data_IF_717966349987
#
_entry.id   IF_717966349987
#
_cell.length_a   1.000
_cell.length_b   1.000
_cell.length_c   1.000
_cell.angle_alpha   90.00
_cell.angle_beta   90.00
_cell.angle_gamma   90.00
#
_symmetry.space_group_name_H-M   'P 1'
#
loop_
_entity.id
_entity.type
_entity.pdbx_description
1 polymer ?
#
# COMPACT_ATOMS: atom_id res chain seq x y z
N UNK A 1 -8.25 -8.82 -22.97
CA UNK A 1 -7.32 -6.90 -22.30
C UNK A 1 -7.61 -7.19 -21.20
N UNK A 2 -6.40 -6.84 -20.37
CA UNK A 2 -6.20 -6.92 -19.06
C UNK A 2 -6.74 -5.14 -18.97
N UNK A 3 -7.40 -5.26 -17.70
CA UNK A 3 -7.41 -3.42 -17.43
C UNK A 3 -6.30 -2.96 -16.93
N UNK A 4 -5.99 -1.71 -16.56
CA UNK A 4 -4.32 -1.57 -15.15
C UNK A 4 -5.76 -0.80 -14.39
N UNK A 5 -5.35 -1.29 -13.02
CA UNK A 5 -5.97 -0.60 -12.26
C UNK A 5 -5.10 0.82 -12.20
N UNK A 6 -3.72 0.64 -12.15
CA UNK A 6 -3.09 2.04 -11.65
C UNK A 6 -2.47 2.51 -13.44
N UNK A 7 -2.51 3.73 -13.67
CA UNK A 7 -1.45 3.82 -14.69
C UNK A 7 -1.33 5.22 -14.48
N UNK A 8 0.48 5.41 -14.44
CA UNK A 8 0.93 6.84 -14.52
C UNK A 8 1.65 6.69 -15.86
N UNK A 9 1.76 8.10 -16.15
CA UNK A 9 2.54 8.11 -17.49
C UNK A 9 3.18 9.83 -17.05
N UNK A 10 4.53 9.67 -17.00
CA UNK A 10 5.16 10.70 -17.47
C UNK A 10 5.49 11.59 -16.49
N UNK A 11 4.87 10.83 -15.41
CA UNK A 11 4.94 11.83 -13.83
C UNK A 11 5.78 12.59 -13.38
N UNK A 12 6.09 13.99 -13.41
CA UNK A 12 7.12 14.75 -12.77
C UNK A 12 6.31 15.69 -11.97
N UNK A 13 7.19 16.15 -10.20
CA UNK A 13 6.70 16.49 -9.60
C UNK A 13 7.72 17.34 -8.79
N UNK A 14 7.49 18.54 -8.60
CA UNK A 14 8.61 19.29 -7.76
C UNK A 14 7.46 19.78 -6.41
N UNK A 15 7.62 19.75 -5.29
CA UNK A 15 7.23 20.50 -3.79
C UNK A 15 7.31 21.86 -4.26
N UNK A 16 6.70 22.29 -3.16
CA UNK A 16 6.12 23.87 -3.33
C UNK A 16 7.76 24.73 -2.73
N UNK A 17 8.77 24.34 -2.32
CA UNK A 17 10.29 24.12 -1.77
C UNK A 17 11.06 24.28 -2.79
N UNK A 18 10.41 23.91 -4.03
CA UNK A 18 11.47 23.60 -5.08
C UNK A 18 12.04 22.21 -5.31
N UNK A 19 11.89 21.18 -3.91
CA UNK A 19 12.48 19.79 -4.48
C UNK A 19 11.62 19.23 -5.17
N UNK A 20 12.27 19.07 -6.30
CA UNK A 20 11.70 17.59 -7.49
C UNK A 20 11.82 15.91 -7.02
N UNK A 21 10.94 15.79 -6.75
CA UNK A 21 10.83 14.26 -5.87
C UNK A 21 10.53 13.53 -7.58
N UNK A 22 10.25 13.50 -8.34
CA UNK A 22 9.84 12.03 -9.67
C UNK A 22 9.72 13.17 -10.62
N UNK A 23 10.76 12.30 -11.36
CA UNK A 23 11.43 12.93 -12.97
C UNK A 23 11.24 12.42 -14.32
N UNK A 24 9.63 12.01 -13.94
CA UNK A 24 9.12 11.61 -15.08
C UNK A 24 8.77 9.79 -15.36
N UNK A 25 8.19 9.25 -14.23
CA UNK A 25 7.59 8.14 -13.55
C UNK A 25 6.19 7.58 -14.77
N UNK A 26 6.67 6.41 -15.03
CA UNK A 26 5.78 5.75 -15.59
C UNK A 26 5.69 4.13 -14.99
N UNK A 27 4.58 3.88 -14.72
CA UNK A 27 3.87 3.06 -14.39
C UNK A 27 2.58 2.18 -14.55
N UNK A 28 2.38 1.05 -14.85
CA UNK A 28 1.03 0.41 -14.91
C UNK A 28 1.28 -0.89 -14.04
N UNK A 29 0.16 -0.83 -13.11
CA UNK A 29 -0.24 -1.71 -12.31
C UNK A 29 -1.64 -2.57 -13.00
N UNK A 30 -1.70 -4.02 -13.57
CA UNK A 30 -3.10 -4.62 -13.70
C UNK A 30 -3.82 -5.11 -12.81
N UNK A 31 -5.06 -5.20 -12.76
CA UNK A 31 -6.23 -5.83 -12.12
C UNK A 31 -5.50 -6.95 -11.46
N UNK A 32 -5.59 -7.13 -10.06
CA UNK A 32 -5.38 -8.17 -9.36
C UNK A 32 -4.25 -8.38 -8.88
N UNK A 33 -3.30 -7.39 -10.02
CA UNK A 33 -2.26 -7.64 -9.59
C UNK A 33 -1.15 -7.22 -8.22
N UNK A 34 0.04 -8.03 -8.06
CA UNK A 34 0.60 -7.43 -6.86
C UNK A 34 1.76 -6.87 -7.11
N UNK A 35 2.47 -6.02 -6.41
CA UNK A 35 3.68 -4.97 -6.98
C UNK A 35 4.29 -4.39 -6.04
N UNK A 36 5.47 -4.92 -5.93
CA UNK A 36 6.22 -4.17 -4.62
C UNK A 36 7.21 -2.71 -5.42
N UNK A 37 6.82 -1.80 -4.87
CA UNK A 37 7.60 -0.79 -5.09
C UNK A 37 8.57 -0.70 -4.02
N UNK A 38 9.82 -0.78 -4.50
CA UNK A 38 11.24 -1.00 -4.20
C UNK A 38 12.22 0.80 -4.27
N UNK A 39 12.98 0.54 -3.00
CA UNK A 39 13.98 1.83 -3.42
C UNK A 39 14.34 2.33 -2.35
N UNK A 40 15.13 3.24 -2.08
CA UNK A 40 16.39 3.94 -0.82
C UNK A 40 15.24 4.79 -0.62
N UNK A 41 15.37 4.94 0.75
CA UNK A 41 14.79 6.58 1.41
C UNK A 41 15.35 7.41 0.48
N UNK A 42 14.11 8.55 0.47
CA UNK A 42 14.36 9.82 -0.49
C UNK A 42 13.90 9.30 -2.06
N UNK A 43 13.70 8.25 -2.25
CA UNK A 43 13.58 8.11 -3.79
C UNK A 43 12.57 8.25 -4.54
N UNK A 44 11.45 8.85 -3.70
CA UNK A 44 10.28 9.34 -4.33
C UNK A 44 8.59 8.42 -3.81
N UNK A 45 8.77 7.29 -3.33
CA UNK A 45 8.22 6.85 -3.05
C UNK A 45 6.48 7.01 -2.87
N UNK A 46 6.93 7.30 -1.45
CA UNK A 46 5.89 8.32 -0.48
C UNK A 46 4.89 9.39 -1.46
N UNK A 47 6.00 10.09 -2.17
CA UNK A 47 5.13 10.98 -2.79
C UNK A 47 4.48 10.58 -4.38
N UNK A 48 4.98 9.35 -4.79
CA UNK A 48 4.26 8.60 -5.67
C UNK A 48 2.99 8.08 -5.39
N UNK A 49 2.84 7.57 -4.26
CA UNK A 49 1.94 6.72 -3.84
C UNK A 49 0.59 8.15 -3.23
N UNK A 50 0.93 9.17 -3.05
CA UNK A 50 0.65 10.35 -2.63
C UNK A 50 -0.46 10.92 -3.70
N UNK A 51 0.07 10.62 -4.81
CA UNK A 51 -0.61 11.10 -6.08
C UNK A 51 -1.85 10.04 -6.65
N UNK A 52 -1.56 8.77 -6.31
CA UNK A 52 -2.68 7.47 -6.87
C UNK A 52 -3.86 8.18 -6.37
N UNK A 53 -4.43 8.58 -5.11
CA UNK A 53 -5.60 9.31 -4.57
C UNK A 53 -5.93 10.44 -4.22
N UNK A 54 -5.13 11.41 -4.82
CA UNK A 54 -4.95 13.06 -5.04
C UNK A 54 -4.55 13.55 -3.41
N UNK A 55 -4.39 13.19 -3.02
CA UNK A 55 -3.41 13.77 -1.73
C UNK A 55 -2.53 14.57 -2.34
N UNK A 56 -1.77 14.85 -2.93
CA UNK A 56 -0.63 15.22 -4.09
C UNK A 56 -1.16 15.39 -5.34
N UNK A 57 -1.52 16.23 -5.96
CA UNK A 57 -1.40 17.02 -7.00
C UNK A 57 -1.13 18.25 -7.61
N UNK A 58 -1.14 17.91 -9.10
CA UNK A 58 -0.14 18.81 -9.98
C UNK A 58 1.33 18.25 -10.18
N UNK A 59 1.87 18.83 -10.98
CA UNK A 59 3.33 18.35 -11.63
C UNK A 59 2.84 18.22 -13.26
N UNK A 60 3.62 17.35 -14.03
CA UNK A 60 3.44 17.22 -15.51
C UNK A 60 3.28 15.69 -15.51
N UNK A 61 2.55 14.99 -16.65
CA UNK A 61 2.01 13.51 -16.79
C UNK A 61 0.94 13.75 -16.41
N UNK A 62 0.37 12.18 -16.14
CA UNK A 62 -0.98 12.15 -15.56
C UNK A 62 -1.00 10.82 -14.80
N UNK A 63 -2.10 10.48 -14.35
CA UNK A 63 -2.31 9.61 -13.35
C UNK A 63 -3.55 8.33 -13.34
N UNK A 64 -4.07 7.54 -13.84
CA UNK A 64 -5.32 7.44 -13.78
C UNK A 64 -5.27 6.09 -12.70
N UNK A 65 -6.75 6.13 -12.45
CA UNK A 65 -7.13 4.89 -11.33
C UNK A 65 -8.57 4.29 -12.04
N UNK A 66 -8.73 2.93 -11.85
CA UNK A 66 -9.47 2.29 -12.69
C UNK A 66 -10.02 3.08 -13.44
N UNK A 67 -9.57 3.59 -14.44
CA UNK A 67 -9.88 4.64 -16.04
C UNK A 67 -10.56 5.75 -15.20
N UNK A 68 -10.16 6.12 -13.99
CA UNK A 68 -10.51 7.70 -13.63
C UNK A 68 -9.10 8.44 -13.65
N UNK A 69 -9.38 9.44 -14.04
CA UNK A 69 -8.03 10.35 -14.05
C UNK A 69 -8.19 11.18 -12.89
N UNK A 70 -6.79 10.96 -12.28
CA UNK A 70 -7.39 11.82 -10.70
C UNK A 70 -6.98 13.44 -11.44
N UNK A 71 -8.23 14.26 -10.68
CA UNK A 71 -8.37 15.10 -10.93
C UNK A 71 -9.76 15.58 -9.83
N UNK A 72 -9.71 16.97 -9.63
CA UNK A 72 -10.84 17.25 -8.58
C UNK A 72 -11.94 16.68 -8.55
N UNK A 73 -12.30 16.64 -9.86
CA UNK A 73 -14.01 15.98 -9.92
C UNK A 73 -14.16 14.40 -9.59
N UNK A 74 -12.93 13.42 -9.88
CA UNK A 74 -13.17 12.42 -9.26
C UNK A 74 -12.26 11.51 -8.40
N UNK A 75 -11.81 12.93 -7.47
CA UNK A 75 -11.15 12.25 -6.24
C UNK A 75 -12.50 11.52 -5.36
N UNK A 76 -13.09 11.97 -5.05
CA UNK A 76 -14.07 11.05 -3.96
C UNK A 76 -14.71 9.65 -4.44
N UNK A 77 -14.52 9.45 -5.52
CA UNK A 77 -14.85 8.22 -6.34
C UNK A 77 -13.51 7.44 -6.40
N UNK A 78 -12.40 8.34 -7.00
CA UNK A 78 -11.00 7.28 -6.29
C UNK A 78 -10.67 7.06 -4.67
N UNK A 79 -10.82 8.17 -3.95
CA UNK A 79 -10.70 7.34 -2.58
C UNK A 79 -11.50 6.43 -2.31
N UNK A 80 -12.68 6.00 -2.68
CA UNK A 80 -13.12 4.74 -2.30
C UNK A 80 -12.67 3.46 -2.82
N UNK A 81 -11.68 3.84 -4.24
CA UNK A 81 -11.49 2.70 -4.81
C UNK A 81 -9.65 2.33 -4.35
N UNK A 82 -9.43 2.99 -4.36
CA UNK A 82 -7.77 3.20 -3.02
C UNK A 82 -7.60 3.46 -2.02
N UNK A 83 -7.80 2.10 -1.25
CA UNK A 83 -7.62 2.36 0.32
C UNK A 83 -5.75 2.46 -0.04
N UNK A 84 -5.39 3.33 0.79
CA UNK A 84 -3.72 3.23 1.77
C UNK A 84 -3.68 2.84 3.33
N UNK A 85 -2.85 2.15 3.81
CA UNK A 85 -2.37 2.00 4.98
C UNK A 85 -1.33 2.66 4.98
N UNK A 86 -0.89 3.43 5.89
CA UNK A 86 -0.13 4.08 6.12
C UNK A 86 1.04 3.36 7.25
N UNK A 87 2.32 4.07 7.20
CA UNK A 87 3.97 3.18 7.87
C UNK A 87 3.57 3.56 9.50
N UNK A 88 3.13 4.22 10.07
CA UNK A 88 2.37 4.38 11.58
C UNK A 88 1.08 4.19 11.45
N UNK A 89 0.42 3.17 12.45
CA UNK A 89 -1.21 2.82 12.77
C UNK A 89 -1.67 3.79 13.46
N UNK A 90 -0.68 4.83 13.96
CA UNK A 90 -1.30 6.14 14.97
C UNK A 90 -1.51 7.03 13.79
N UNK A 91 -0.89 7.29 12.77
CA UNK A 91 -1.12 7.69 12.14
C UNK A 91 -2.87 7.79 11.30
N UNK A 92 -3.19 6.78 11.52
CA UNK A 92 -4.73 6.19 10.62
C UNK A 92 -5.80 5.86 12.03
N UNK A 93 -5.14 5.68 12.89
CA UNK A 93 -6.27 5.31 14.33
C UNK A 93 -6.73 6.87 14.97
N UNK A 94 -7.72 6.82 14.94
CA UNK A 94 -7.85 8.44 16.05
C UNK A 94 -9.49 7.98 16.88
N UNK A 95 -9.92 7.53 16.60
CA UNK A 95 -11.18 7.21 17.35
C UNK A 95 -11.24 6.41 18.26
N UNK A 96 -12.43 6.36 19.47
CA UNK A 96 -12.04 6.06 20.82
C UNK A 96 -12.18 4.55 20.91
N UNK A 97 -12.25 3.84 20.43
CA UNK A 97 -12.63 2.61 19.67
C UNK A 97 -12.30 2.14 18.03
N UNK A 98 -11.84 0.53 18.46
CA UNK A 98 -11.47 0.06 17.08
C UNK A 98 -12.84 -0.22 15.97
N UNK A 99 -13.92 -0.03 16.59
CA UNK A 99 -14.99 -0.40 15.97
C UNK A 99 -15.46 1.34 15.09
N UNK A 100 -15.16 1.92 16.15
CA UNK A 100 -15.17 3.43 15.45
C UNK A 100 -14.50 3.91 14.27
N UNK A 101 -12.94 3.31 14.99
CA UNK A 101 -12.01 3.51 13.54
C UNK A 101 -12.30 3.04 12.21
N UNK A 102 -12.66 1.82 12.39
CA UNK A 102 -13.13 0.99 11.49
C UNK A 102 -14.61 1.18 10.35
N UNK A 103 -15.50 2.01 11.44
CA UNK A 103 -16.42 2.45 11.19
C UNK A 103 -16.64 3.83 9.69
N UNK A 104 -15.51 4.26 10.33
CA UNK A 104 -15.56 5.92 9.86
C UNK A 104 -15.34 6.05 8.56
N UNK A 105 -14.77 5.22 7.97
CA UNK A 105 -14.53 5.93 6.00
C UNK A 105 -16.23 5.12 5.46
N UNK A 106 -16.78 3.82 5.93
CA UNK A 106 -17.97 3.75 5.19
C UNK A 106 -19.52 4.46 6.02
N UNK A 107 -18.66 5.27 7.35
CA UNK A 107 -19.91 6.17 7.63
C UNK A 107 -19.80 7.49 6.84
N UNK A 108 -18.79 7.77 6.58
CA UNK A 108 -18.42 9.45 6.29
C UNK A 108 -19.03 8.76 4.65
N UNK A 109 -18.61 7.66 4.10
CA UNK A 109 -19.13 7.64 2.76
C UNK A 109 -20.34 7.34 2.57
N UNK A 110 -21.86 7.65 3.78
CA UNK A 110 -22.93 7.93 3.58
C UNK A 110 -24.03 6.50 4.78
N UNK A 111 -22.78 5.18 4.80
CA UNK A 111 -23.43 3.93 4.94
C UNK A 111 -23.82 4.41 6.73
N UNK A 112 -25.33 3.45 7.02
CA UNK A 112 -25.54 3.76 8.38
C UNK A 112 -25.95 2.32 8.69
N UNK A 113 -26.92 2.42 9.90
CA UNK A 113 -27.72 1.39 10.88
C UNK A 113 -27.10 -0.15 10.66
N UNK A 114 -27.83 -1.22 10.52
CA UNK A 114 -27.07 -2.59 10.39
C UNK A 114 -26.16 -2.80 8.83
N UNK A 115 -26.30 -2.03 7.94
CA UNK A 115 -24.77 -2.33 7.28
C UNK A 115 -23.54 -1.63 7.48
N UNK A 116 -23.90 -1.24 7.94
CA UNK A 116 -22.82 0.07 8.63
C UNK A 116 -21.86 -1.13 9.35
N UNK A 117 -22.81 -2.45 10.45
CA UNK A 117 -22.65 -2.61 11.70
C UNK A 117 -21.96 -3.95 10.85
N UNK A 118 -22.22 -4.53 10.12
CA UNK A 118 -21.67 -6.19 9.39
C UNK A 118 -20.39 -5.62 8.55
N UNK A 119 -20.73 -4.31 7.66
CA UNK A 119 -19.22 -3.83 7.60
C UNK A 119 -18.18 -3.94 8.28
N UNK A 120 -18.25 -3.24 9.17
CA UNK A 120 -17.08 -3.34 10.32
C UNK A 120 -16.69 -4.45 10.53
N UNK A 121 -18.14 -5.62 11.25
CA UNK A 121 -17.48 -7.00 11.58
C UNK A 121 -16.88 -7.52 10.66
N UNK A 122 -17.30 -7.70 9.64
CA UNK A 122 -16.97 -8.33 8.45
C UNK A 122 -15.39 -7.54 8.28
N UNK A 123 -15.08 -6.66 7.95
CA UNK A 123 -13.33 -5.76 8.50
C UNK A 123 -12.55 -6.81 9.21
N UNK A 124 -13.23 -6.49 10.37
CA UNK A 124 -12.59 -7.26 11.78
C UNK A 124 -12.67 -8.44 11.73
N UNK A 125 -13.55 -9.08 11.64
CA UNK A 125 -13.24 -10.68 10.88
C UNK A 125 -11.69 -10.58 10.20
N UNK A 126 -11.69 -10.36 8.98
CA UNK A 126 -10.83 -10.41 7.72
C UNK A 126 -9.46 -10.27 8.50
N UNK A 127 -9.36 -9.42 9.29
CA UNK A 127 -7.90 -9.34 10.18
C UNK A 127 -7.89 -9.95 11.72
N UNK A 128 -8.78 -10.40 11.86
CA UNK A 128 -8.81 -11.30 13.24
C UNK A 128 -8.74 -10.81 14.65
N UNK A 129 -9.52 -9.44 14.54
CA UNK A 129 -9.41 -8.51 15.40
C UNK A 129 -10.65 -7.78 15.83
N UNK A 130 -12.06 -9.23 15.74
CA UNK A 130 -13.20 -8.52 16.05
C UNK A 130 -13.74 -8.81 17.49
N UNK A 131 -12.68 -9.82 18.30
CA UNK A 131 -12.81 -9.58 19.85
C UNK A 131 -12.42 -8.29 20.42
N UNK A 132 -11.53 -7.09 19.69
CA UNK A 132 -11.18 -6.14 19.78
C UNK A 132 -12.10 -5.20 19.74
N UNK A 133 -13.46 -4.84 19.11
CA UNK A 133 -13.86 -4.12 18.56
C UNK A 133 -14.27 -2.82 19.10
N UNK A 134 -14.64 -3.04 20.66
CA UNK A 134 -14.86 -2.40 21.58
C UNK A 134 -13.93 -1.74 22.29
N UNK A 135 -12.76 -1.96 22.30
CA UNK A 135 -11.09 -1.74 22.88
C UNK A 135 -10.83 -0.29 22.32
N UNK A 136 -9.99 0.67 23.35
CA UNK A 136 -9.17 1.62 22.40
C UNK A 136 -8.07 0.69 21.78
N UNK A 137 -7.98 1.80 20.25
CA UNK A 137 -6.70 1.60 19.96
C UNK A 137 -5.23 1.65 20.65
N UNK A 138 -5.20 2.43 21.62
CA UNK A 138 -3.72 2.47 22.31
C UNK A 138 -3.61 1.49 22.90
N UNK A 139 -4.72 0.31 23.57
CA UNK A 139 -4.47 -1.02 24.61
C UNK A 139 -3.81 -1.88 23.61
N UNK A 140 -4.11 -1.51 22.34
CA UNK A 140 -3.50 -2.89 21.61
C UNK A 140 -2.42 -2.67 21.14
N UNK A 141 -1.62 -3.37 20.84
CA UNK A 141 -0.11 -4.25 20.59
C UNK A 141 0.13 -3.53 19.07
N UNK A 142 1.40 -3.37 18.75
CA UNK A 142 1.79 -2.68 17.51
C UNK A 142 0.75 -3.27 16.42
N UNK A 143 1.55 -4.78 16.36
CA UNK A 143 0.76 -5.78 15.20
C UNK A 143 -0.72 -5.77 15.17
N UNK A 144 -1.36 -5.65 16.37
CA UNK A 144 -2.84 -5.51 16.12
C UNK A 144 -3.36 -4.20 16.06
N UNK A 145 -2.48 -2.95 16.22
CA UNK A 145 -2.84 -2.18 15.47
C UNK A 145 -3.01 -2.13 13.85
N UNK A 146 -1.60 -2.77 13.68
CA UNK A 146 -1.41 -2.61 12.21
C UNK A 146 -2.36 -3.72 11.61
N UNK A 147 -3.28 -4.79 12.00
CA UNK A 147 -3.96 -5.59 11.43
C UNK A 147 -5.53 -4.74 11.67
N UNK A 148 -6.16 -3.53 12.89
CA UNK A 148 -6.83 -2.50 12.58
C UNK A 148 -6.77 -1.76 11.45
N UNK A 149 -5.26 -1.11 11.45
CA UNK A 149 -5.15 0.27 10.42
C UNK A 149 -5.84 -0.46 8.92
N UNK A 150 -5.29 -2.11 8.87
CA UNK A 150 -5.62 -2.30 7.31
C UNK A 150 -7.30 -2.49 6.96
N UNK A 151 -7.95 -3.48 8.68
CA UNK A 151 -9.53 -3.07 8.61
C UNK A 151 -10.13 -2.11 8.27
N UNK A 152 -9.85 -1.13 8.83
CA UNK A 152 -10.55 0.07 8.30
C UNK A 152 -10.56 0.57 7.06
N UNK A 153 -9.11 0.39 6.24
CA UNK A 153 -9.42 0.27 4.61
C UNK A 153 -10.18 -0.60 3.88
N UNK A 154 -10.34 -1.94 4.34
CA UNK A 154 -11.06 -3.26 3.88
C UNK A 154 -12.48 -2.63 4.28
N UNK A 155 -12.81 -2.20 5.25
CA UNK A 155 -14.24 -1.46 5.28
C UNK A 155 -14.49 -0.71 4.58
N UNK A 156 -13.86 -0.51 3.38
CA UNK A 156 -14.56 0.69 2.26
C UNK A 156 -14.92 -0.76 0.82
N UNK A 157 -13.88 -1.46 1.21
CA UNK A 157 -13.92 -2.53 -0.09
C UNK A 157 -13.01 -1.95 -0.91
N UNK A 158 -11.64 -1.66 -1.29
CA UNK A 158 -11.45 -1.26 -2.05
C UNK A 158 -10.62 -1.92 -3.46
N UNK A 159 -10.88 -1.33 -4.76
CA UNK A 159 -10.35 -2.24 -5.46
C UNK A 159 -8.94 -2.48 -5.68
N UNK A 160 -8.36 -1.96 -4.91
CA UNK A 160 -6.54 -1.39 -5.18
C UNK A 160 -6.60 -0.86 -3.54
N UNK A 161 -5.41 -1.84 -2.85
CA UNK A 161 -4.98 -1.54 -1.94
C UNK A 161 -3.01 -1.34 -2.04
N UNK A 162 -2.93 -0.27 -1.18
CA UNK A 162 -1.75 0.73 -1.34
C UNK A 162 -1.32 0.47 -0.19
N UNK A 163 0.05 -0.34 0.71
CA UNK A 163 0.59 -0.14 1.33
C UNK A 163 1.69 0.58 1.78
N UNK A 164 2.21 1.17 2.92
CA UNK A 164 3.63 1.68 3.01
C UNK A 164 3.72 1.22 4.15
N UNK A 165 4.95 0.39 4.02
CA UNK A 165 6.01 -0.40 4.92
C UNK A 165 4.92 -1.08 5.76
N UNK A 166 4.34 -1.93 5.22
CA UNK A 166 3.54 -2.76 6.24
C UNK A 166 4.04 -4.07 7.22
N UNK A 167 5.27 -4.19 7.41
CA UNK A 167 5.99 -5.01 8.04
C UNK A 167 7.08 -4.16 8.93
N UNK A 168 6.87 -3.09 8.75
CA UNK A 168 7.77 -2.02 9.69
C UNK A 168 7.33 -2.60 11.11
N UNK A 169 8.21 -2.65 12.30
CA UNK A 169 8.01 -2.80 13.50
C UNK A 169 7.05 -4.00 14.05
N UNK A 170 7.20 -4.91 13.25
CA UNK A 170 6.07 -6.23 13.75
C UNK A 170 7.62 -7.46 13.96
N UNK A 171 6.90 -7.65 14.75
CA UNK A 171 7.43 -9.35 15.64
C UNK A 171 7.08 -10.07 14.05
N UNK A 172 8.07 -11.63 14.12
CA UNK A 172 8.20 -12.47 13.29
C UNK A 172 6.60 -12.60 13.66
N UNK A 173 6.00 -13.12 14.38
CA UNK A 173 4.25 -13.81 14.22
C UNK A 173 3.39 -13.17 13.56
N UNK A 174 3.37 -11.26 13.91
CA UNK A 174 2.58 -10.54 13.44
C UNK A 174 3.17 -9.84 12.23
N UNK A 175 3.68 -10.48 11.62
CA UNK A 175 4.80 -10.39 10.19
C UNK A 175 3.50 -11.37 9.32
N UNK A 176 4.08 -12.40 9.94
CA UNK A 176 3.26 -13.75 9.56
C UNK A 176 1.64 -13.69 9.49
N UNK A 177 0.93 -13.19 10.17
CA UNK A 177 -0.05 -12.98 10.42
C UNK A 177 -0.53 -11.86 9.67
N UNK A 178 0.14 -11.01 9.45
CA UNK A 178 -0.38 -10.08 8.58
C UNK A 178 -0.24 -10.49 7.09
N UNK A 179 0.93 -11.18 6.84
CA UNK A 179 0.87 -11.86 5.26
C UNK A 179 -0.02 -12.63 4.65
N UNK A 180 -0.43 -13.23 6.21
CA UNK A 180 -1.73 -14.23 5.48
C UNK A 180 -2.65 -13.64 5.30
N UNK A 181 -3.17 -12.64 5.99
CA UNK A 181 -4.10 -11.79 5.71
C UNK A 181 -4.02 -11.10 4.53
N UNK A 182 -3.29 -10.82 3.80
CA UNK A 182 -3.14 -10.03 2.71
C UNK A 182 -2.55 -10.63 1.80
N UNK A 183 -2.06 -12.12 1.54
CA UNK A 183 -2.87 -13.12 0.23
C UNK A 183 -3.80 -14.10 0.68
N UNK A 184 -4.75 -13.49 1.19
CA UNK A 184 -6.04 -14.07 1.70
C UNK A 184 -7.19 -13.01 0.79
N UNK A 185 -6.48 -11.43 0.34
CA UNK A 185 -7.28 -10.63 -0.64
C UNK A 185 -7.18 -10.69 -1.89
N UNK A 186 -8.50 -10.57 -2.13
CA UNK A 186 -8.71 -10.29 -3.91
C UNK A 186 -9.11 -9.23 -3.98
N UNK A 187 -7.65 -8.27 -4.24
CA UNK A 187 -7.52 -7.12 -4.65
C UNK A 187 -6.49 -6.75 -5.05
N UNK A 188 -5.98 -5.75 -6.30
CA UNK A 188 -4.51 -5.12 -6.80
C UNK A 188 -4.31 -4.61 -5.22
N UNK A 189 -2.98 -4.90 -5.14
CA UNK A 189 -1.87 -4.56 -4.22
C UNK A 189 -1.09 -3.67 -4.53
N UNK A 190 -0.55 -2.46 -4.10
CA UNK A 190 0.93 -2.15 -4.53
C UNK A 190 1.78 -2.09 -3.10
N UNK A 191 2.44 -2.60 -2.85
CA UNK A 191 3.44 -2.48 -1.94
C UNK A 191 4.53 -1.47 -1.53
N UNK A 192 4.47 -0.44 -0.88
CA UNK A 192 5.75 0.01 -0.59
C UNK A 192 6.56 -0.35 0.28
N UNK A 193 8.03 -1.03 0.18
CA UNK A 193 8.65 -1.90 1.25
C UNK A 193 10.44 -1.82 0.58
N UNK A 194 11.12 -1.43 1.67
CA UNK A 194 12.52 -1.97 2.44
C UNK A 194 13.00 -3.22 2.53
N UNK A 195 11.76 -4.26 3.27
CA UNK A 195 12.02 -5.60 3.54
C UNK A 195 11.90 -6.16 2.05
N UNK A 196 12.67 -6.62 1.48
CA UNK A 196 13.35 -7.55 0.39
C UNK A 196 12.58 -9.05 0.33
N UNK A 197 12.39 -9.40 1.33
CA UNK A 197 11.99 -10.99 1.83
C UNK A 197 10.74 -10.84 1.87
N UNK A 198 9.92 -10.26 2.51
CA UNK A 198 8.71 -9.82 2.33
C UNK A 198 8.32 -9.37 1.17
N UNK A 199 8.65 -8.52 0.25
CA UNK A 199 8.07 -8.01 -1.29
C UNK A 199 8.27 -9.44 -1.67
N UNK A 200 9.64 -10.32 -2.10
CA UNK A 200 8.98 -11.70 -2.69
C UNK A 200 7.88 -12.32 -2.53
N UNK A 201 8.00 -12.84 -0.89
CA UNK A 201 7.21 -13.48 0.12
C UNK A 201 5.65 -13.05 -0.90
N UNK A 202 5.23 -11.44 -0.95
CA UNK A 202 3.90 -11.23 -1.53
C UNK A 202 3.80 -10.58 -2.42
N UNK A 203 4.56 -10.45 -3.24
CA UNK A 203 4.53 -9.55 -4.69
C UNK A 203 5.45 -10.40 -5.53
N UNK A 204 4.60 -10.65 -6.66
CA UNK A 204 5.90 -11.76 -7.98
C UNK A 204 6.63 -10.85 -8.56
N UNK A 205 6.04 -9.52 -8.79
CA UNK A 205 6.79 -8.29 -9.61
C UNK A 205 6.95 -7.28 -8.59
N UNK A 206 8.17 -6.81 -8.89
CA UNK A 206 8.78 -5.78 -8.29
C UNK A 206 9.78 -4.50 -9.10
N UNK A 207 9.18 -2.81 -9.02
CA UNK A 207 9.35 -1.84 -9.27
C UNK A 207 10.83 -1.15 -8.24
N UNK A 208 11.76 -0.80 -9.22
CA UNK A 208 12.39 -0.37 -8.44
C UNK A 208 12.73 1.45 -8.41
N UNK A 209 12.19 2.04 -7.74
CA UNK A 209 12.02 3.64 -7.46
C UNK A 209 13.20 3.84 -7.15
N UNK A 210 14.57 4.71 -7.93
CA UNK A 210 15.87 5.75 -7.43
C UNK A 210 15.45 6.61 -8.17
N UNK A 211 16.01 7.97 -7.02
CA UNK A 211 16.17 8.95 -7.59
C UNK A 211 15.34 9.76 -8.31
N UNK A 212 14.16 9.59 -8.24
CA UNK A 212 12.43 9.73 -8.87
C UNK A 212 12.18 9.11 -10.34
N UNK A 213 13.22 8.16 -10.60
CA UNK A 213 12.82 7.70 -11.99
C UNK A 213 12.52 6.35 -11.54
N UNK A 214 11.72 5.65 -12.58
CA UNK A 214 11.53 3.77 -12.72
C UNK A 214 13.13 3.04 -13.26
N UNK A 215 13.65 3.09 -12.07
CA UNK A 215 15.18 2.16 -12.96
C UNK A 215 15.03 0.49 -13.23
N UNK A 216 14.30 -0.36 -12.63
CA UNK A 216 14.05 -1.16 -13.20
C UNK A 216 12.40 -1.94 -12.62
N UNK A 217 12.11 -2.76 -13.63
CA UNK A 217 10.48 -3.34 -13.53
C UNK A 217 10.60 -4.74 -13.94
N UNK A 218 10.04 -5.91 -13.04
CA UNK A 218 10.06 -7.39 -13.70
C UNK A 218 9.93 -8.11 -12.16
N UNK A 219 10.03 -9.30 -12.55
CA UNK A 219 9.84 -10.59 -11.43
C UNK A 219 10.47 -10.12 -10.28
N UNK A 220 9.89 -10.09 -9.13
CA UNK A 220 11.00 -9.84 -7.53
C UNK A 220 11.80 -10.34 -7.43
N UNK A 221 11.77 -12.67 -7.63
CA UNK A 221 12.54 -13.17 -7.63
C UNK A 221 14.08 -12.76 -8.44
N UNK A 222 13.87 -12.28 -9.57
CA UNK A 222 14.94 -12.14 -10.93
C UNK A 222 15.75 -10.73 -10.27
N UNK A 223 15.23 -9.54 -9.91
CA UNK A 223 15.07 -8.53 -9.55
C UNK A 223 16.38 -8.55 -8.34
N UNK A 224 15.73 -8.90 -7.39
CA UNK A 224 16.60 -9.34 -5.93
C UNK A 224 17.38 -10.18 -6.19
N UNK A 225 17.85 -11.00 -7.10
CA UNK A 225 19.09 -12.08 -7.48
C UNK A 225 20.30 -11.20 -8.04
N UNK A 226 19.94 -9.90 -8.46
CA UNK A 226 20.73 -8.88 -9.46
C UNK A 226 21.36 -8.14 -8.06
N UNK A 227 22.73 -8.47 -8.26
CA UNK A 227 23.68 -8.27 -6.86
C UNK A 227 23.97 -6.56 -7.20
N UNK A 228 24.25 -6.84 -8.84
CA UNK A 228 24.69 -5.23 -9.38
C UNK A 228 23.53 -4.35 -9.51
N UNK A 229 22.53 -4.70 -9.80
CA UNK A 229 21.33 -3.96 -10.30
C UNK A 229 20.74 -3.34 -8.25
N UNK A 230 20.94 -4.09 -7.36
CA UNK A 230 20.56 -3.71 -5.40
C UNK A 230 21.79 -3.05 -5.05
N UNK A 231 22.89 -2.84 -5.81
CA UNK A 231 23.87 -1.94 -5.31
C UNK A 231 23.71 -0.63 -5.90
N UNK A 232 23.71 -1.10 -7.34
CA UNK A 232 23.75 0.32 -7.65
C UNK A 232 22.33 1.41 -7.15
N UNK A 233 21.25 0.77 -7.15
CA UNK A 233 20.01 1.34 -6.00
C UNK A 233 20.38 1.11 -4.73
N UNK A 234 21.46 0.87 -3.94
CA UNK A 234 21.49 0.99 -2.70
C UNK A 234 20.20 0.07 -1.84
N UNK A 235 20.14 -0.90 -2.62
CA UNK A 235 18.94 -2.08 -2.04
C UNK A 235 20.18 -3.29 -1.29
N UNK A 236 19.72 -3.85 -0.50
CA UNK A 236 20.59 -4.90 0.39
C UNK A 236 19.48 -6.33 1.04
N UNK A 237 20.12 -7.31 0.82
CA UNK A 237 19.78 -8.28 0.91
C UNK A 237 20.15 -8.67 2.37
N UNK A 238 18.93 -9.03 3.64
CA UNK A 238 19.67 -9.47 4.52
C UNK A 238 20.52 -10.75 4.70
N UNK A 239 21.80 -10.56 5.15
CA UNK A 239 22.29 -11.50 5.51
C UNK A 239 22.58 -12.96 5.63
N UNK A 240 22.84 -13.89 4.14
CA UNK A 240 22.56 -14.92 4.33
C UNK A 240 20.93 -15.35 3.34
N UNK A 241 20.20 -14.89 2.94
CA UNK A 241 18.86 -14.85 2.59
C UNK A 241 19.05 -14.79 0.45
N UNK A 242 18.74 -15.93 0.16
CA UNK A 242 18.87 -16.26 -1.42
C UNK A 242 17.46 -15.95 -1.81
N UNK A 243 17.37 -15.10 -2.33
CA UNK A 243 16.09 -15.01 -3.50
C UNK A 243 15.48 -16.71 -4.62
N UNK A 244 16.42 -17.02 -4.83
CA UNK A 244 16.48 -18.37 -5.34
C UNK A 244 15.84 -19.17 -4.72
N UNK A 245 16.04 -19.60 -3.12
CA UNK A 245 15.89 -20.78 -2.19
C UNK A 245 14.53 -20.36 -2.16
N UNK A 246 13.46 -19.53 -2.41
CA UNK A 246 12.13 -19.51 -1.93
C UNK A 246 11.48 -19.77 -2.96
N UNK A 247 10.34 -20.76 -2.67
CA UNK A 247 8.88 -21.24 -3.05
C UNK A 247 8.26 -20.01 -3.54
N UNK A 248 7.39 -19.62 -4.58
CA UNK A 248 6.50 -19.14 -4.68
C UNK A 248 5.40 -19.55 -5.01
#
# INVERSE_FOLDING_TARGET
>A
MTTASLEVSGLAYAYPDGHQALFGVDLTVDRGERVALLGPNGAGKTTLVLHLNGILTGGVGSVTVAGLPVARANLAEIRRRVGIVFQDPDDQLFMPTVREDVAFGPAAAGMRGPELEARVVSALNRVGMAEFADRPPHHLSFGQRRRVAVATVLAMEPEILVLDEPSSNLDPASRRELADILRSLDVTVLMVTHDLPYALELCPRAVILSEGVIAADGPTQELLSDEELMRAHRLELPFGFNPQSVSL
#
